data_IF_008348846490
#
_entry.id   IF_008348846490
#
_cell.length_a   1.000
_cell.length_b   1.000
_cell.length_c   1.000
_cell.angle_alpha   90.00
_cell.angle_beta   90.00
_cell.angle_gamma   90.00
#
_symmetry.space_group_name_H-M   'P 1'
#
loop_
_entity.id
_entity.type
_entity.pdbx_description
1 polymer ?
#
# COMPACT_ATOMS: atom_id res chain seq x y z
N UNK A 1 2.73 5.80 0.39
CA UNK A 1 1.24 5.53 0.37
C UNK A 1 1.18 6.95 0.94
N UNK A 2 0.03 7.10 0.37
CA UNK A 2 -0.96 8.05 0.99
C UNK A 2 -1.49 8.44 2.26
N UNK A 3 -1.06 9.41 3.03
CA UNK A 3 -1.40 10.12 4.09
C UNK A 3 -3.02 9.16 4.73
N UNK A 4 -2.77 9.10 6.31
CA UNK A 4 -3.11 8.40 7.25
C UNK A 4 -4.97 8.64 7.48
N UNK A 5 -5.21 10.15 7.36
CA UNK A 5 -6.42 10.75 7.27
C UNK A 5 -7.43 10.15 5.98
N UNK A 6 -6.94 9.68 4.76
CA UNK A 6 -7.13 9.06 4.07
C UNK A 6 -7.76 7.63 4.02
N UNK A 7 -6.90 6.87 5.00
CA UNK A 7 -7.01 5.69 5.02
C UNK A 7 -6.64 4.95 6.64
N UNK A 8 -6.90 3.63 6.66
CA UNK A 8 -6.78 2.94 8.39
C UNK A 8 -5.75 3.54 9.36
N UNK A 9 -6.39 3.88 10.24
CA UNK A 9 -5.40 4.90 11.53
C UNK A 9 -3.88 3.29 11.48
N UNK A 10 -4.41 2.54 11.35
CA UNK A 10 -3.25 1.16 11.83
C UNK A 10 -2.45 0.70 10.68
N UNK A 11 -2.74 1.46 9.69
CA UNK A 11 -1.78 1.19 8.45
C UNK A 11 -0.26 1.94 8.77
N UNK A 12 0.17 2.78 9.40
CA UNK A 12 1.41 3.35 9.03
C UNK A 12 1.97 2.42 10.42
N UNK A 13 1.66 2.37 11.00
CA UNK A 13 2.55 1.05 11.95
C UNK A 13 2.85 -0.39 11.47
N UNK A 14 1.34 -0.83 10.50
CA UNK A 14 1.46 -1.66 9.69
C UNK A 14 2.72 -2.01 8.84
N UNK A 15 2.58 -0.93 8.42
CA UNK A 15 3.94 -0.77 6.82
C UNK A 15 5.15 -0.60 7.69
N UNK A 16 5.24 0.06 8.76
CA UNK A 16 6.67 -0.69 9.38
C UNK A 16 6.83 -1.42 9.91
N UNK A 17 6.23 -2.37 9.89
CA UNK A 17 5.60 -3.45 10.80
C UNK A 17 5.63 -4.02 11.99
N UNK A 18 5.35 -2.97 13.03
CA UNK A 18 4.94 -2.76 14.04
C UNK A 18 3.26 -3.56 14.13
N UNK A 19 2.96 -4.08 15.49
CA UNK A 19 1.55 -4.33 16.18
C UNK A 19 0.85 -2.85 15.90
N UNK A 20 -0.28 -3.17 15.75
CA UNK A 20 -0.91 -1.93 15.69
C UNK A 20 -1.76 -1.70 16.63
N UNK A 21 -2.07 -3.10 17.13
CA UNK A 21 -2.93 -3.67 18.17
C UNK A 21 -2.60 -4.42 18.91
N UNK A 22 -3.17 -5.00 20.25
CA UNK A 22 -2.23 -5.46 21.73
C UNK A 22 -2.69 -6.92 21.47
N UNK A 23 -3.66 -7.45 20.04
CA UNK A 23 -3.99 -9.00 19.83
C UNK A 23 -3.76 -9.08 18.57
N UNK A 24 -2.96 -9.99 18.01
CA UNK A 24 -2.61 -10.74 17.13
C UNK A 24 -3.73 -11.75 16.33
N UNK A 25 -3.54 -11.87 14.85
CA UNK A 25 -5.36 -12.65 14.84
C UNK A 25 -5.05 -13.81 15.12
N UNK A 26 -3.48 -14.29 15.41
CA UNK A 26 -3.80 -15.89 16.51
C UNK A 26 -4.12 -15.89 17.66
N UNK A 27 -4.78 -14.49 18.33
CA UNK A 27 -4.99 -14.44 19.73
C UNK A 27 -3.76 -13.83 20.41
N UNK A 28 -2.83 -13.83 20.14
CA UNK A 28 -1.41 -14.08 20.86
C UNK A 28 -1.44 -12.09 21.57
N UNK A 29 -1.22 -12.05 22.76
CA UNK A 29 -1.57 -10.82 23.25
C UNK A 29 0.06 -10.01 23.29
N UNK A 30 0.79 -8.68 22.77
CA UNK A 30 1.53 -8.45 22.31
C UNK A 30 1.52 -6.87 22.29
N UNK A 31 2.45 -6.17 22.84
CA UNK A 31 2.95 -5.06 22.73
C UNK A 31 2.54 -3.95 21.93
N UNK A 32 1.47 -2.87 21.68
CA UNK A 32 1.16 -2.18 21.15
C UNK A 32 2.74 -1.26 20.04
N UNK A 33 3.48 -1.10 18.75
CA UNK A 33 4.23 -0.48 18.55
C UNK A 33 5.35 -1.55 18.49
N UNK A 34 5.42 -2.68 19.01
CA UNK A 34 6.98 -3.36 18.78
C UNK A 34 6.60 -3.96 17.66
N UNK A 35 8.43 -4.44 16.77
CA UNK A 35 8.18 -4.99 15.71
C UNK A 35 7.41 -6.09 15.88
N UNK A 36 6.72 -6.44 14.56
CA UNK A 36 6.34 -7.97 14.32
C UNK A 36 7.69 -8.87 13.78
N UNK A 37 8.77 -8.22 13.48
CA UNK A 37 10.13 -9.42 12.93
C UNK A 37 11.14 -8.04 13.01
N UNK A 38 12.52 -9.09 13.00
CA UNK A 38 13.74 -8.23 12.81
C UNK A 38 13.90 -6.95 11.58
N UNK A 39 12.72 -7.20 10.51
CA UNK A 39 12.95 -6.07 9.25
C UNK A 39 12.05 -4.52 9.54
N UNK A 40 13.22 -3.90 8.84
CA UNK A 40 12.95 -2.50 9.25
C UNK A 40 12.80 -1.74 7.76
N UNK A 41 12.03 -0.57 7.68
CA UNK A 41 10.97 -0.21 7.12
C UNK A 41 11.34 1.25 7.05
N UNK A 42 11.78 2.19 6.12
CA UNK A 42 10.83 3.81 6.01
C UNK A 42 9.71 3.92 5.85
N UNK A 43 8.45 4.43 6.52
CA UNK A 43 7.62 5.24 6.02
C UNK A 43 7.72 6.52 5.20
N UNK A 44 7.34 6.87 3.75
CA UNK A 44 7.14 7.65 3.23
C UNK A 44 5.86 8.01 2.94
N UNK A 45 4.90 9.13 3.34
CA UNK A 45 3.80 9.68 2.80
C UNK A 45 3.27 10.37 2.15
N UNK A 46 2.62 9.99 0.98
CA UNK A 46 2.58 11.22 0.43
C UNK A 46 1.00 11.96 0.41
N UNK A 47 1.02 13.05 0.66
CA UNK A 47 0.04 14.36 1.34
C UNK A 47 -0.70 14.84 0.06
N UNK A 48 -1.74 14.05 0.31
CA UNK A 48 -3.09 14.12 -0.77
C UNK A 48 -3.80 16.11 -0.73
N UNK A 49 -3.44 16.05 0.31
CA UNK A 49 -4.19 18.16 0.64
C UNK A 49 -3.34 19.09 1.63
N UNK A 50 -3.22 19.59 0.89
CA UNK A 50 -2.87 20.90 1.66
C UNK A 50 -3.45 21.23 3.02
N UNK A 51 -2.79 22.01 3.28
CA UNK A 51 -2.97 22.14 5.06
C UNK A 51 -4.36 22.77 5.26
N UNK A 52 -4.79 23.43 4.18
CA UNK A 52 -6.09 24.02 4.32
C UNK A 52 -7.53 22.68 4.12
N UNK A 53 -7.05 22.07 3.56
CA UNK A 53 -7.99 20.69 3.35
C UNK A 53 -8.49 20.29 1.95
N UNK A 54 -7.97 21.55 1.15
CA UNK A 54 -8.04 21.91 -0.38
C UNK A 54 -7.02 20.43 -0.53
N UNK A 55 -7.89 19.71 -2.01
CA UNK A 55 -7.24 18.20 -2.49
C UNK A 55 -5.66 19.16 -2.91
N UNK A 56 -4.77 18.52 -3.22
CA UNK A 56 -3.37 18.87 -3.83
C UNK A 56 -3.93 18.11 -5.49
N UNK A 57 -3.03 18.65 -6.13
CA UNK A 57 -2.86 19.10 -7.93
C UNK A 57 -2.54 17.10 -7.96
N UNK A 58 -2.87 16.22 -8.79
CA UNK A 58 -2.68 14.68 -8.64
C UNK A 58 -1.19 14.82 -9.42
N UNK A 59 -1.14 15.69 -10.01
CA UNK A 59 0.19 15.52 -11.35
C UNK A 59 1.22 15.80 -10.35
N UNK A 60 1.32 16.63 -8.92
CA UNK A 60 2.07 17.33 -8.50
C UNK A 60 2.83 16.35 -7.38
N UNK A 61 1.35 15.49 -6.90
CA UNK A 61 1.67 14.36 -5.77
C UNK A 61 2.76 12.76 -6.58
N UNK A 62 2.22 12.71 -7.86
CA UNK A 62 2.51 11.86 -8.89
C UNK A 62 4.08 12.40 -9.20
N UNK A 63 4.48 13.74 -9.42
CA UNK A 63 5.67 13.54 -9.45
C UNK A 63 6.32 13.56 -8.08
N UNK A 64 5.93 14.13 -6.89
CA UNK A 64 6.69 14.01 -5.96
C UNK A 64 7.13 12.76 -5.18
N UNK A 65 5.83 11.31 -6.04
CA UNK A 65 6.12 10.04 -5.92
C UNK A 65 7.07 9.81 -6.55
N UNK A 66 6.95 10.13 -7.85
CA UNK A 66 8.85 9.67 -8.84
C UNK A 66 9.64 10.16 -8.19
N UNK A 67 9.90 11.54 -7.75
CA UNK A 67 10.79 11.54 -7.41
C UNK A 67 11.56 10.93 -6.23
N UNK A 68 10.88 10.33 -4.77
CA UNK A 68 11.53 9.60 -4.30
C UNK A 68 11.62 8.35 -4.56
N UNK A 69 11.04 8.04 -5.11
CA UNK A 69 11.00 6.48 -5.87
C UNK A 69 12.42 6.52 -6.61
N UNK A 70 12.59 7.55 -7.54
CA UNK A 70 13.96 7.42 -8.16
C UNK A 70 15.26 7.89 -7.72
N UNK A 71 14.90 8.37 -6.61
CA UNK A 71 15.99 8.72 -5.69
C UNK A 71 16.56 7.63 -4.61
N UNK A 72 15.24 6.87 -4.10
CA UNK A 72 15.73 5.04 -3.09
C UNK A 72 16.33 4.49 -4.08
N UNK A 73 15.87 4.25 -5.39
CA UNK A 73 15.78 3.55 -6.56
C UNK A 73 17.34 3.29 -6.86
N UNK A 74 17.47 4.87 -7.04
CA UNK A 74 19.00 5.11 -7.68
C UNK A 74 20.12 4.64 -6.65
N UNK A 75 19.56 4.83 -4.82
CA UNK A 75 20.42 4.41 -3.81
C UNK A 75 20.55 3.33 -3.48
N UNK A 76 20.37 1.82 -3.96
CA UNK A 76 20.16 0.85 -4.58
C UNK A 76 18.97 0.28 -3.47
N UNK A 77 17.84 1.05 -3.31
CA UNK A 77 17.24 0.78 -1.87
C UNK A 77 16.00 -0.04 -2.81
N UNK A 78 15.20 -1.05 -1.67
CA UNK A 78 14.34 -1.75 -2.33
C UNK A 78 12.84 -0.84 -2.21
N UNK A 79 11.95 -0.50 -2.55
CA UNK A 79 10.79 0.19 -2.38
C UNK A 79 9.46 -0.70 -2.90
N UNK A 80 8.34 -0.46 -1.49
CA UNK A 80 7.36 -0.75 -1.51
C UNK A 80 6.41 0.23 -2.39
N UNK A 81 5.86 0.26 -3.33
CA UNK A 81 5.19 1.25 -3.64
C UNK A 81 3.42 1.02 -3.09
N UNK A 82 2.91 1.51 -2.02
CA UNK A 82 1.44 1.26 -1.64
C UNK A 82 0.38 2.29 -2.69
N UNK A 83 -0.18 1.88 -3.72
CA UNK A 83 -0.94 2.82 -4.10
C UNK A 83 -2.70 2.69 -3.23
N UNK A 84 -3.13 3.69 -3.18
CA UNK A 84 -4.68 3.01 -2.35
C UNK A 84 -6.02 3.65 -3.63
N UNK A 85 -5.95 2.51 -4.15
CA UNK A 85 -7.65 2.71 -4.90
C UNK A 85 -8.54 2.46 -4.38
N UNK A 86 -8.91 4.21 -4.34
CA UNK A 86 -9.29 4.91 -3.80
C UNK A 86 -9.93 4.94 -2.45
N UNK A 87 -9.30 5.90 -2.04
CA UNK A 87 -9.70 6.90 -0.52
C UNK A 87 -10.88 6.57 0.28
N UNK A 88 -10.39 6.49 1.72
CA UNK A 88 -11.90 7.06 2.40
C UNK A 88 -12.56 8.23 1.96
N UNK A 89 -12.00 8.88 1.68
CA UNK A 89 -12.89 10.15 0.63
C UNK A 89 -12.77 10.43 -1.02
N UNK A 90 -12.65 9.24 -1.28
CA UNK A 90 -12.48 8.94 -3.03
C UNK A 90 -11.70 9.16 -3.70
N UNK A 91 -9.92 9.48 -3.08
CA UNK A 91 -8.77 9.95 -3.72
C UNK A 91 -8.22 8.73 -4.57
N UNK A 92 -7.65 8.95 -5.67
CA UNK A 92 -6.47 8.13 -6.02
C UNK A 92 -5.01 8.51 -6.10
N UNK A 93 -4.22 8.70 -5.57
CA UNK A 93 -2.98 9.28 -5.58
C UNK A 93 -1.84 8.62 -5.22
N UNK A 94 -0.55 8.15 -5.60
CA UNK A 94 -0.34 8.38 -7.20
C UNK A 94 -1.34 7.38 -8.17
N UNK A 95 -1.41 8.07 -8.99
CA UNK A 95 -2.01 7.46 -10.02
C UNK A 95 -1.82 6.28 -10.26
N UNK A 96 -2.46 5.61 -10.71
CA UNK A 96 -2.23 3.70 -11.28
C UNK A 96 -1.13 3.83 -12.27
N UNK A 97 -1.29 5.01 -13.21
CA UNK A 97 -0.58 5.05 -14.38
C UNK A 97 1.43 5.34 -13.79
N UNK A 98 1.30 6.48 -12.74
CA UNK A 98 2.32 6.46 -12.01
C UNK A 98 3.01 5.33 -11.70
N UNK A 99 2.14 4.36 -10.63
CA UNK A 99 2.83 3.38 -10.50
C UNK A 99 3.18 2.50 -11.30
N UNK A 100 2.45 2.23 -12.45
CA UNK A 100 2.58 1.36 -13.83
C UNK A 100 4.38 1.99 -14.25
N UNK A 101 4.29 3.36 -14.82
CA UNK A 101 5.40 3.74 -15.02
C UNK A 101 6.94 3.29 -14.17
N UNK A 102 6.27 3.89 -12.93
CA UNK A 102 7.61 3.80 -12.37
C UNK A 102 8.02 1.91 -11.79
N UNK A 103 7.12 1.13 -11.68
CA UNK A 103 7.71 -0.53 -11.36
C UNK A 103 8.44 -0.83 -13.40
N UNK A 104 7.99 -0.56 -13.77
CA UNK A 104 8.55 -0.23 -15.19
C UNK A 104 10.13 0.11 -15.49
N UNK A 105 10.10 1.29 -14.86
CA UNK A 105 11.33 1.79 -15.07
C UNK A 105 12.32 1.43 -13.99
N UNK A 106 11.89 0.91 -12.66
CA UNK A 106 13.02 0.30 -11.60
C UNK A 106 12.19 -1.31 -11.36
N UNK A 107 12.17 -2.10 -12.30
CA UNK A 107 11.58 -3.25 -12.22
C UNK A 107 12.02 -4.09 -10.66
N UNK A 108 13.61 -4.19 -10.35
CA UNK A 108 14.36 -4.53 -9.94
C UNK A 108 14.14 -4.14 -8.26
N UNK A 109 13.67 -2.82 -8.13
CA UNK A 109 13.80 -1.95 -7.00
C UNK A 109 12.61 -1.79 -6.41
N UNK A 110 11.16 -1.71 -7.24
CA UNK A 110 9.99 -1.04 -6.80
C UNK A 110 9.00 -2.35 -6.87
N UNK A 111 8.38 -2.62 -5.94
CA UNK A 111 7.20 -3.75 -6.05
C UNK A 111 5.60 -2.97 -5.64
N UNK A 112 5.22 -3.08 -6.15
CA UNK A 112 3.47 -2.52 -6.16
C UNK A 112 2.59 -3.18 -5.53
N UNK A 113 2.02 -2.56 -4.82
CA UNK A 113 0.94 -2.84 -3.62
C UNK A 113 -0.47 -2.36 -3.73
N UNK A 114 -1.23 -2.61 -4.46
CA UNK A 114 -2.91 -2.01 -4.15
C UNK A 114 -3.42 -2.20 -3.32
N UNK A 115 -4.03 -1.02 -2.50
CA UNK A 115 -4.97 -1.10 -1.30
C UNK A 115 -6.50 -0.77 -2.27
N UNK A 116 -7.19 -1.78 -1.90
CA UNK A 116 -8.55 -1.48 -2.66
C UNK A 116 -9.84 -1.73 -1.55
N UNK A 117 -9.46 -1.65 -0.37
CA UNK A 117 -10.37 -1.78 0.82
C UNK A 117 -11.37 -0.95 1.20
N UNK A 118 -11.68 -0.44 0.14
CA UNK A 118 -12.98 0.59 -0.11
C UNK A 118 -13.69 -0.16 -0.67
N UNK A 119 -13.25 -1.62 -1.41
CA UNK A 119 -14.12 -2.11 -2.36
C UNK A 119 -14.93 -1.15 -3.27
N UNK A 120 -14.56 -0.28 -3.78
CA UNK A 120 -14.93 0.59 -5.14
C UNK A 120 -14.72 0.48 -6.25
N UNK A 121 -14.16 -1.17 -6.47
CA UNK A 121 -13.40 -1.72 -7.92
C UNK A 121 -14.34 -2.64 -8.25
N UNK A 122 -14.16 -2.38 -9.22
CA UNK A 122 -14.56 -3.72 -9.98
C UNK A 122 -13.41 -5.43 -10.06
N UNK A 123 -14.33 -6.10 -10.39
CA UNK A 123 -13.56 -7.85 -10.48
C UNK A 123 -12.36 -8.02 -11.48
N UNK A 124 -12.63 -7.05 -12.59
CA UNK A 124 -11.98 -6.74 -13.70
C UNK A 124 -10.92 -6.05 -13.73
N UNK A 125 -10.84 -4.77 -13.08
CA UNK A 125 -10.05 -4.21 -12.31
C UNK A 125 -8.64 -4.83 -11.42
N UNK A 126 -9.31 -5.52 -10.55
CA UNK A 126 -8.27 -6.45 -9.41
C UNK A 126 -7.72 -7.22 -10.51
N UNK A 127 -8.35 -8.19 -11.11
CA UNK A 127 -7.83 -9.14 -11.87
C UNK A 127 -6.57 -7.70 -12.87
N UNK A 128 -6.44 -7.27 -13.67
CA UNK A 128 -5.62 -6.34 -14.07
C UNK A 128 -4.55 -6.05 -13.28
N UNK A 129 -4.85 -5.76 -11.79
CA UNK A 129 -3.47 -5.54 -11.14
C UNK A 129 -2.54 -6.54 -10.82
N UNK A 130 -3.66 -7.54 -10.71
CA UNK A 130 -2.89 -9.11 -10.72
C UNK A 130 -2.24 -9.46 -11.90
N UNK A 131 -2.70 -9.21 -13.03
CA UNK A 131 -1.77 -9.83 -13.94
C UNK A 131 -0.87 -8.92 -14.64
N UNK A 132 -0.72 -7.23 -14.06
CA UNK A 132 0.55 -6.54 -14.06
C UNK A 132 1.21 -6.68 -13.13
N UNK A 133 1.42 -7.56 -12.35
CA UNK A 133 2.28 -8.28 -11.28
C UNK A 133 1.95 -7.29 -9.89
N UNK A 134 0.54 -7.17 -9.91
CA UNK A 134 0.92 -6.36 -8.12
C UNK A 134 -0.09 -7.22 -7.48
N UNK A 135 0.77 -6.89 -6.10
CA UNK A 135 0.01 -6.75 -4.80
C UNK A 135 -1.50 -6.46 -4.97
N UNK A 136 -2.76 -7.37 -4.47
CA UNK A 136 -3.54 -6.31 -3.74
C UNK A 136 -4.18 -6.83 -2.93
N UNK A 137 -4.60 -5.65 -1.63
CA UNK A 137 -5.29 -6.29 -0.11
C UNK A 137 -6.57 -5.33 -0.47
N UNK A 138 -7.89 -6.94 -0.06
CA UNK A 138 -9.01 -6.27 0.07
C UNK A 138 -9.05 -7.06 1.14
N UNK A 139 -10.55 -6.40 1.76
CA UNK A 139 -11.11 -6.52 2.97
C UNK A 139 -12.82 -7.62 2.49
N UNK A 140 -13.35 -7.63 3.52
CA UNK A 140 -14.76 -8.61 3.90
C UNK A 140 -15.06 -7.09 4.80
N UNK A 141 -14.52 -6.83 5.39
CA UNK A 141 -15.05 -6.41 6.80
C UNK A 141 -15.76 -4.39 6.52
N UNK A 142 -16.01 -4.10 5.17
CA UNK A 142 -15.99 -3.12 5.44
C UNK A 142 -17.59 -3.07 4.43
N UNK A 143 -17.25 -2.92 2.62
CA UNK A 143 -18.67 -2.69 1.97
C UNK A 143 -19.44 -3.69 1.70
N UNK A 144 -18.40 -4.93 1.88
CA UNK A 144 -18.97 -6.70 1.09
C UNK A 144 -19.22 -7.13 2.49
N UNK A 145 -19.46 -6.25 3.76
CA UNK A 145 -20.45 -6.73 5.13
C UNK A 145 -19.82 -7.76 5.94
N UNK A 146 -18.67 -8.53 5.32
CA UNK A 146 -18.15 -9.62 6.01
C UNK A 146 -17.74 -9.39 7.63
N UNK A 147 -17.20 -10.39 8.38
CA UNK A 147 -16.78 -10.21 9.93
C UNK A 147 -15.35 -9.47 10.07
N UNK A 148 -15.48 -8.63 10.92
CA UNK A 148 -14.73 -8.17 11.50
C UNK A 148 -13.33 -8.76 11.39
N UNK A 149 -12.66 -7.77 11.06
CA UNK A 149 -10.64 -8.21 10.52
C UNK A 149 -10.91 -9.63 9.49
N UNK A 150 -12.11 -9.57 8.58
CA UNK A 150 -11.92 -10.15 7.52
C UNK A 150 -11.32 -9.31 6.04
N UNK A 151 -9.83 -10.07 5.65
CA UNK A 151 -9.20 -10.02 5.10
C UNK A 151 -8.51 -10.54 4.13
N UNK A 152 -8.18 -10.04 2.99
CA UNK A 152 -7.44 -10.71 1.67
C UNK A 152 -6.46 -10.50 1.30
N UNK A 153 -5.02 -10.97 0.67
CA UNK A 153 -3.70 -10.26 -0.02
C UNK A 153 -4.00 -11.27 -1.39
N UNK A 154 -3.77 -10.91 -2.62
CA UNK A 154 -3.58 -11.41 -3.80
C UNK A 154 -2.09 -11.33 -3.85
N UNK A 155 -1.59 -12.26 -3.87
CA UNK A 155 -0.26 -12.55 -4.38
C UNK A 155 0.42 -12.95 -6.14
N UNK A 156 0.90 -11.66 -6.65
CA UNK A 156 1.33 -12.75 -7.84
C UNK A 156 2.06 -13.72 -8.10
N UNK A 157 2.04 -14.91 -8.61
CA UNK A 157 2.88 -16.44 -8.57
C UNK A 157 4.30 -15.88 -8.75
N UNK A 158 4.55 -14.96 -9.79
CA UNK A 158 6.27 -14.54 -9.80
C UNK A 158 6.71 -13.81 -8.55
N UNK A 159 5.81 -12.44 -7.89
CA UNK A 159 6.39 -11.96 -7.06
C UNK A 159 6.66 -13.32 -5.43
N UNK A 160 5.26 -14.41 -5.21
CA UNK A 160 5.32 -14.92 -4.77
C UNK A 160 6.63 -15.59 -4.37
N UNK A 161 7.20 -16.37 -5.83
CA UNK A 161 8.49 -17.07 -5.91
C UNK A 161 9.75 -16.12 -5.68
N UNK A 162 9.67 -14.63 -5.60
CA UNK A 162 10.87 -14.54 -5.24
C UNK A 162 10.82 -14.47 -3.96
N UNK A 163 9.73 -14.42 -2.96
CA UNK A 163 10.29 -14.19 -1.40
C UNK A 163 10.36 -15.60 -0.66
N UNK A 164 9.70 -16.73 -1.38
CA UNK A 164 9.58 -17.84 -1.15
C UNK A 164 11.01 -18.53 -0.32
N UNK A 165 12.09 -18.00 -0.81
CA UNK A 165 13.00 -18.24 -0.76
C UNK A 165 14.88 -17.39 0.16
N UNK A 166 13.31 -17.00 0.85
CA UNK A 166 14.61 -16.25 1.84
C UNK A 166 14.49 -17.00 3.48
#
# INVERSE_FOLDING_TARGET
MITLRETGSGLASAHQGRHFNSRTALRQTVAIGTPVSDWQSELLALTARKRDGSVRCSTAVDAECAQLIDTAATAGKKVLLIVTDTSKTGLIVPGISTAWALKQRWPAQVEVMVVSCQFRVSTATIRAYVEHGYMVALTGSKFVDGPTFSGVMLIPRLTAARHRGV
#
